data_IF_118506336958
#
_entry.id   IF_118506336958
#
_cell.length_a   1.000
_cell.length_b   1.000
_cell.length_c   1.000
_cell.angle_alpha   90.00
_cell.angle_beta   90.00
_cell.angle_gamma   90.00
#
_symmetry.space_group_name_H-M   'P 1'
#
loop_
_entity.id
_entity.type
_entity.pdbx_description
1 polymer ?
#
# COMPACT_ATOMS: atom_id res chain seq x y z
N UNK A 1 -13.25 18.22 12.64
CA UNK A 1 -11.95 16.96 12.89
C UNK A 1 -11.69 16.20 11.77
N UNK A 2 -12.58 15.18 11.01
CA UNK A 2 -12.47 15.12 10.26
C UNK A 2 -12.12 15.96 9.04
N UNK A 3 -12.54 16.78 8.32
CA UNK A 3 -11.99 17.83 7.65
C UNK A 3 -10.63 18.20 7.55
N UNK A 4 -10.22 18.58 8.94
CA UNK A 4 -8.72 18.60 9.52
C UNK A 4 -7.64 17.20 9.55
N UNK A 5 -7.99 16.35 9.50
CA UNK A 5 -7.56 15.21 9.16
C UNK A 5 -7.22 15.20 7.42
N UNK A 6 -8.31 15.27 6.84
CA UNK A 6 -8.38 15.07 5.39
C UNK A 6 -7.48 15.52 4.96
N UNK A 7 -7.92 16.97 5.14
CA UNK A 7 -6.29 18.48 4.63
C UNK A 7 -5.28 17.35 5.03
N UNK A 8 -4.95 17.35 6.51
CA UNK A 8 -3.34 16.71 6.77
C UNK A 8 -2.99 15.69 5.48
N UNK A 9 -3.84 15.00 5.44
CA UNK A 9 -3.40 13.95 4.31
C UNK A 9 -3.10 14.26 2.99
N UNK A 10 -4.52 14.84 2.40
CA UNK A 10 -4.25 15.41 1.58
C UNK A 10 -2.64 16.22 0.90
N UNK A 11 -2.13 16.78 1.91
CA UNK A 11 -1.19 17.77 1.91
C UNK A 11 0.39 16.91 2.04
N UNK A 12 0.04 16.21 2.71
CA UNK A 12 1.01 15.20 2.93
C UNK A 12 1.16 13.79 1.52
N UNK A 13 0.06 13.66 1.19
CA UNK A 13 0.10 13.08 -0.06
C UNK A 13 0.73 14.03 -1.14
N UNK A 14 0.18 14.84 -1.58
CA UNK A 14 0.94 16.14 -2.46
C UNK A 14 2.26 16.50 -2.23
N UNK A 15 2.58 16.72 -0.84
CA UNK A 15 4.64 16.58 -0.65
C UNK A 15 4.98 15.75 -0.90
N UNK A 16 4.66 14.39 -0.66
CA UNK A 16 5.04 13.67 -1.17
C UNK A 16 5.31 13.28 -2.48
N UNK A 17 4.71 13.01 -3.48
CA UNK A 17 4.28 12.58 -4.64
C UNK A 17 5.30 13.86 -5.18
N UNK A 18 5.02 15.06 -4.78
CA UNK A 18 5.91 16.18 -5.81
C UNK A 18 7.40 16.06 -5.83
N UNK A 19 7.71 15.41 -3.72
CA UNK A 19 9.17 15.75 -3.65
C UNK A 19 9.57 15.06 -2.58
N UNK A 20 8.64 14.25 -2.20
CA UNK A 20 8.94 13.11 -0.89
C UNK A 20 9.54 11.76 -1.28
N UNK A 21 9.23 11.19 -2.71
CA UNK A 21 9.50 10.12 -3.41
C UNK A 21 10.86 9.84 -3.24
N UNK A 22 11.89 10.41 -3.46
CA UNK A 22 12.94 10.29 -3.42
C UNK A 22 13.67 10.36 -1.90
N UNK A 23 13.01 10.69 -1.03
CA UNK A 23 13.73 10.37 0.39
C UNK A 23 13.33 9.49 0.93
N UNK A 24 11.42 9.12 0.80
CA UNK A 24 10.91 7.34 1.00
C UNK A 24 11.98 6.48 0.51
N UNK A 25 12.29 6.73 -0.75
CA UNK A 25 13.33 5.55 -2.03
C UNK A 25 14.99 5.14 -0.84
N UNK A 26 15.34 6.64 -0.19
CA UNK A 26 16.61 6.27 0.72
C UNK A 26 16.38 4.95 1.49
N UNK A 27 15.34 5.15 1.97
CA UNK A 27 14.98 4.68 3.16
C UNK A 27 14.66 2.75 3.19
N UNK A 28 14.97 2.40 1.93
CA UNK A 28 14.82 1.36 1.93
C UNK A 28 16.45 0.53 0.73
N UNK A 29 16.60 -0.60 0.04
CA UNK A 29 17.56 -0.95 -0.51
C UNK A 29 17.20 -1.32 -2.10
N UNK A 30 16.36 -0.31 -3.03
CA UNK A 30 15.41 -0.52 -4.37
C UNK A 30 16.47 -1.47 -5.18
N UNK A 31 17.58 -1.00 -5.20
CA UNK A 31 18.38 -2.16 -6.23
C UNK A 31 18.47 -3.86 -5.34
N UNK A 32 18.48 -3.77 -4.27
CA UNK A 32 18.59 -5.21 -3.83
C UNK A 32 17.40 -6.27 -3.98
N UNK A 33 15.81 -4.98 -4.23
CA UNK A 33 15.05 -5.93 -3.82
C UNK A 33 14.61 -6.24 -5.49
N UNK A 34 14.84 -5.15 -6.52
CA UNK A 34 14.90 -5.60 -8.00
C UNK A 34 15.78 -6.10 -8.18
N UNK A 35 17.31 -6.94 -7.23
CA UNK A 35 17.82 -7.59 -7.70
C UNK A 35 17.24 -8.99 -7.27
N UNK A 36 16.82 -9.40 -5.73
CA UNK A 36 15.65 -10.57 -5.72
C UNK A 36 14.82 -10.28 -6.54
N UNK A 37 14.15 -9.62 -7.16
CA UNK A 37 12.67 -9.88 -7.60
C UNK A 37 13.35 -10.51 -9.23
N UNK A 38 14.45 -9.91 -9.60
CA UNK A 38 14.47 -10.88 -10.70
C UNK A 38 15.16 -12.21 -10.99
N UNK A 39 15.59 -12.64 -9.73
CA UNK A 39 16.35 -13.91 -9.42
C UNK A 39 14.65 -14.72 -9.03
N UNK A 40 13.68 -14.14 -8.52
CA UNK A 40 13.12 -15.06 -8.23
C UNK A 40 12.24 -15.14 -9.09
N UNK A 41 11.92 -13.82 -9.94
CA UNK A 41 11.05 -14.02 -11.56
C UNK A 41 11.20 -15.34 -12.44
N UNK A 42 12.83 -15.04 -12.64
CA UNK A 42 13.50 -16.48 -13.40
C UNK A 42 13.23 -17.65 -13.05
N UNK A 43 13.41 -17.59 -11.52
CA UNK A 43 13.16 -18.88 -10.86
C UNK A 43 11.04 -19.47 -11.79
N UNK A 44 10.30 -18.58 -11.18
CA UNK A 44 9.07 -18.73 -11.88
C UNK A 44 9.19 -19.13 -13.17
N UNK A 45 9.43 -18.53 -14.13
CA UNK A 45 9.48 -18.69 -15.39
C UNK A 45 10.19 -20.41 -16.24
N UNK A 46 11.02 -20.69 -15.09
CA UNK A 46 11.84 -22.03 -15.41
C UNK A 46 11.31 -22.86 -14.19
N UNK A 47 10.27 -22.96 -13.53
CA UNK A 47 9.76 -23.48 -12.81
C UNK A 47 7.75 -23.20 -12.52
N UNK A 48 7.15 -22.46 -13.21
CA UNK A 48 5.94 -22.13 -13.02
C UNK A 48 5.02 -22.75 -11.83
N UNK A 49 5.56 -23.24 -10.28
CA UNK A 49 4.67 -23.90 -9.11
C UNK A 49 4.25 -22.99 -8.41
N UNK A 50 3.71 -23.53 -7.25
CA UNK A 50 2.96 -23.06 -6.16
C UNK A 50 4.50 -22.27 -5.03
N UNK A 51 5.56 -23.65 -5.48
CA UNK A 51 6.76 -23.29 -4.08
C UNK A 51 7.46 -22.17 -4.47
N UNK A 52 7.54 -21.73 -5.89
CA UNK A 52 8.23 -20.47 -6.22
C UNK A 52 8.20 -19.46 -6.48
N UNK A 53 6.15 -19.82 -6.14
CA UNK A 53 5.62 -18.62 -6.16
C UNK A 53 5.29 -18.13 -4.48
N UNK A 54 5.53 -19.40 -3.92
CA UNK A 54 5.25 -18.98 -2.29
C UNK A 54 6.72 -18.23 -1.98
N UNK A 55 7.94 -18.71 -2.89
CA UNK A 55 9.11 -18.23 -2.20
C UNK A 55 9.74 -16.66 -2.24
N UNK A 56 8.93 -16.19 -3.79
CA UNK A 56 8.47 -14.62 -4.15
C UNK A 56 7.84 -14.22 -2.97
N UNK A 57 6.57 -14.93 -2.49
CA UNK A 57 6.32 -14.12 -1.54
C UNK A 57 6.28 -13.69 0.22
N UNK A 58 7.61 -14.85 0.30
CA UNK A 58 7.67 -14.90 1.11
C UNK A 58 9.04 -13.54 1.36
N UNK A 59 9.74 -13.60 0.23
CA UNK A 59 10.88 -12.29 0.16
C UNK A 59 10.10 -10.98 0.40
N UNK A 60 9.15 -11.23 -0.71
CA UNK A 60 8.49 -9.67 -0.71
C UNK A 60 8.09 -9.17 1.28
N UNK A 61 7.57 -10.31 1.71
CA UNK A 61 6.96 -10.11 3.04
C UNK A 61 7.93 -10.26 4.22
N UNK A 62 9.26 -10.53 4.07
CA UNK A 62 10.76 -10.30 4.45
C UNK A 62 10.71 -8.82 4.90
N UNK A 63 10.90 -8.27 3.52
CA UNK A 63 11.25 -6.83 3.29
C UNK A 63 10.21 -5.51 3.85
N UNK A 64 8.82 -6.15 3.95
CA UNK A 64 7.62 -5.83 4.58
C UNK A 64 7.79 -5.45 6.24
N UNK A 65 8.94 -4.66 6.61
CA UNK A 65 9.12 -5.34 8.12
C UNK A 65 7.49 -4.65 8.99
N UNK A 66 6.83 -5.23 9.35
CA UNK A 66 5.99 -4.94 9.96
C UNK A 66 6.67 -4.27 12.10
N UNK A 67 7.89 -4.99 11.56
CA UNK A 67 8.78 -4.42 13.01
C UNK A 67 8.42 -2.84 13.33
N UNK A 68 9.05 -2.02 11.71
CA UNK A 68 8.94 -0.80 11.79
C UNK A 68 7.63 0.29 12.12
N UNK A 69 6.43 -0.64 11.95
CA UNK A 69 5.43 -0.10 12.30
C UNK A 69 5.17 -0.31 13.42
N UNK A 70 5.52 -1.52 14.48
CA UNK A 70 5.37 -1.72 15.84
C UNK A 70 6.11 -0.68 16.64
N UNK A 71 7.31 -0.76 16.02
CA UNK A 71 8.21 -0.01 16.84
C UNK A 71 8.14 1.56 16.90
N UNK A 72 7.46 1.78 15.15
CA UNK A 72 6.94 3.57 15.68
C UNK A 72 5.59 3.50 16.49
N UNK A 73 5.18 2.74 16.60
CA UNK A 73 3.75 2.35 17.94
C UNK A 73 4.40 2.20 19.74
N UNK A 74 5.74 1.58 19.77
CA UNK A 74 5.86 1.61 20.66
C UNK A 74 6.83 2.25 21.26
N UNK A 75 7.82 3.48 20.28
CA UNK A 75 8.85 4.08 20.87
C UNK A 75 8.45 5.95 20.92
N UNK A 76 7.05 6.29 20.27
CA UNK A 76 6.29 7.55 20.55
C UNK A 76 5.88 7.39 21.99
N UNK A 77 6.56 7.92 23.53
CA UNK A 77 5.99 8.59 23.94
C UNK A 77 5.67 9.81 24.05
N UNK A 78 4.48 10.36 23.75
CA UNK A 78 3.66 12.35 23.75
C UNK A 78 4.48 13.21 23.28
N UNK A 79 4.60 14.51 22.72
CA UNK A 79 2.75 15.00 22.75
C UNK A 79 2.53 16.52 21.91
N UNK A 80 1.89 16.47 21.65
CA UNK A 80 1.33 18.26 21.96
C UNK A 80 -0.40 17.98 21.82
N UNK A 81 -0.79 16.91 21.74
CA UNK A 81 -2.64 16.63 21.36
C UNK A 81 -3.16 15.20 22.28
N UNK A 82 -2.16 14.44 23.13
CA UNK A 82 -2.58 13.09 23.71
C UNK A 82 -3.26 12.28 23.00
N UNK A 83 -3.28 12.15 22.05
CA UNK A 83 -3.63 10.89 20.80
C UNK A 83 -3.15 9.89 20.09
N UNK A 84 -1.82 9.86 20.07
CA UNK A 84 -1.23 8.40 19.94
C UNK A 84 -1.19 7.88 18.36
N UNK A 85 -1.23 9.32 17.41
CA UNK A 85 -1.25 9.37 15.93
C UNK A 85 0.43 9.88 15.73
N UNK A 86 1.34 9.07 15.35
CA UNK A 86 2.58 9.34 14.37
C UNK A 86 2.16 10.38 13.58
N UNK A 87 3.00 11.78 13.35
CA UNK A 87 2.73 12.47 12.34
C UNK A 87 2.59 12.11 11.04
N UNK A 88 1.49 12.48 10.26
CA UNK A 88 0.76 12.36 9.56
C UNK A 88 1.54 12.09 7.64
N UNK A 89 2.62 12.54 7.80
CA UNK A 89 3.64 12.49 6.65
C UNK A 89 4.44 11.38 7.20
N UNK A 90 4.91 11.30 8.68
CA UNK A 90 5.72 9.97 9.30
C UNK A 90 5.14 8.58 8.71
N UNK A 91 3.91 8.53 9.29
CA UNK A 91 2.80 7.57 9.15
C UNK A 91 2.55 6.83 7.51
N UNK A 92 2.52 7.91 6.83
CA UNK A 92 2.10 8.12 5.30
C UNK A 92 3.71 7.59 4.68
N UNK A 93 4.57 8.10 4.87
CA UNK A 93 6.21 7.67 4.53
C UNK A 93 6.24 6.03 4.82
N UNK A 94 6.18 5.54 6.31
CA UNK A 94 6.19 4.28 6.36
C UNK A 94 5.13 3.69 5.43
N UNK A 95 3.69 3.92 5.46
CA UNK A 95 2.83 3.19 4.66
C UNK A 95 3.63 3.01 3.12
N UNK A 96 3.80 3.97 2.35
CA UNK A 96 4.15 4.02 1.37
C UNK A 96 5.52 3.38 0.61
N UNK A 97 6.45 3.41 1.51
CA UNK A 97 7.42 2.42 1.76
C UNK A 97 7.34 0.96 1.81
N UNK A 98 6.03 0.69 2.55
CA UNK A 98 5.69 -1.03 2.23
C UNK A 98 5.49 -0.98 1.22
N UNK A 99 4.08 -0.18 0.38
CA UNK A 99 3.72 -0.22 -0.73
C UNK A 99 4.86 -0.16 -2.18
N UNK A 100 5.73 0.59 -1.66
CA UNK A 100 6.83 0.76 -2.76
C UNK A 100 7.68 -0.56 -2.79
N UNK A 101 8.28 -1.20 -1.58
CA UNK A 101 8.60 -2.36 -1.47
C UNK A 101 8.06 -3.54 -2.06
N UNK A 102 7.14 -3.36 -1.98
CA UNK A 102 5.93 -4.45 -2.63
C UNK A 102 5.46 -4.42 -4.33
N UNK A 103 5.69 -3.20 -4.95
CA UNK A 103 5.76 -2.66 -6.12
C UNK A 103 7.08 -3.16 -7.05
N UNK A 104 8.04 -2.92 -6.42
CA UNK A 104 9.63 -3.53 -6.68
C UNK A 104 9.10 -4.95 -6.81
N UNK A 105 8.75 -5.16 -5.53
CA UNK A 105 9.13 -6.80 -5.29
C UNK A 105 8.20 -7.83 -5.76
N UNK A 106 7.41 -7.14 -7.00
CA UNK A 106 6.44 -7.80 -8.19
C UNK A 106 6.81 -6.93 -9.39
N UNK A 107 8.08 -6.65 -9.61
CA UNK A 107 8.57 -5.96 -11.04
C UNK A 107 8.22 -4.35 -11.49
N UNK A 108 6.94 -3.62 -10.37
CA UNK A 108 6.53 -2.71 -10.76
C UNK A 108 7.22 -1.15 -9.93
N UNK A 109 7.17 -0.34 -11.16
CA UNK A 109 7.93 0.85 -10.95
C UNK A 109 7.15 1.88 -9.95
N UNK A 110 7.13 1.81 -9.36
CA UNK A 110 6.22 2.69 -8.10
C UNK A 110 6.37 4.20 -8.34
N UNK A 111 7.60 4.83 -9.39
CA UNK A 111 8.12 5.88 -9.44
C UNK A 111 7.06 6.35 -10.88
N UNK A 112 6.38 5.68 -11.54
CA UNK A 112 5.44 5.79 -12.91
C UNK A 112 3.98 6.35 -12.18
N UNK A 113 3.85 7.46 -12.91
CA UNK A 113 2.23 8.51 -12.17
C UNK A 113 1.05 7.42 -12.48
N UNK A 114 1.19 6.57 -13.28
CA UNK A 114 -0.14 5.75 -13.35
C UNK A 114 0.31 4.15 -12.35
N UNK A 115 1.52 4.29 -11.87
CA UNK A 115 1.68 3.32 -10.71
C UNK A 115 1.30 4.09 -9.36
N UNK A 116 1.60 5.03 -9.12
CA UNK A 116 0.96 5.99 -7.98
C UNK A 116 -0.77 6.09 -8.03
N UNK A 117 -1.14 6.16 -9.27
CA UNK A 117 -2.64 5.45 -9.16
C UNK A 117 -3.45 4.71 -8.83
N UNK A 118 -2.74 3.75 -9.31
CA UNK A 118 -2.98 2.35 -8.97
C UNK A 118 -2.79 2.58 -7.52
N UNK A 119 -2.05 2.84 -6.66
CA UNK A 119 -1.44 3.04 -5.22
C UNK A 119 -2.23 3.75 -4.84
N UNK A 120 -2.94 4.53 -4.80
CA UNK A 120 -3.98 5.65 -4.57
C UNK A 120 -4.97 4.80 -4.22
N UNK A 121 -5.41 3.95 -5.37
CA UNK A 121 -6.84 3.42 -5.94
C UNK A 121 -6.66 2.41 -4.52
N UNK A 122 -5.27 1.33 -4.71
CA UNK A 122 -5.48 0.30 -3.83
C UNK A 122 -5.69 0.62 -1.79
N UNK A 123 -5.01 1.58 -1.77
CA UNK A 123 -5.06 2.39 -0.57
C UNK A 123 -6.71 2.93 -0.05
N UNK A 124 -6.95 3.49 -1.19
CA UNK A 124 -8.99 3.98 -0.88
C UNK A 124 -9.56 2.69 -1.01
N UNK A 125 -9.15 1.72 -1.81
CA UNK A 125 -10.42 0.05 -1.99
C UNK A 125 -10.31 -0.91 -0.65
N UNK A 126 -9.05 -0.33 0.14
CA UNK A 126 -9.04 -1.12 1.32
C UNK A 126 -9.41 -0.75 2.24
N UNK A 127 -9.54 0.41 2.50
CA UNK A 127 -9.90 1.06 3.66
C UNK A 127 -11.64 1.47 3.61
N UNK A 128 -12.22 1.07 2.17
CA UNK A 128 -13.79 1.17 2.25
C UNK A 128 -14.60 0.44 2.89
N UNK A 129 -15.59 0.69 3.06
CA UNK A 129 -16.81 -0.29 3.94
C UNK A 129 -17.52 -0.86 3.24
N UNK A 130 -18.10 -2.55 3.87
CA UNK A 130 -19.13 -3.26 2.98
C UNK A 130 -19.93 -3.01 1.92
N UNK A 131 -20.47 -2.45 1.87
CA UNK A 131 -21.41 -1.07 1.38
C UNK A 131 -20.38 -0.76 -0.44
N UNK A 132 -18.83 -0.24 -0.24
CA UNK A 132 -18.24 0.04 -1.07
C UNK A 132 -17.46 -0.79 -2.04
N UNK A 133 -16.67 -1.62 -1.12
CA UNK A 133 -15.90 -2.71 -1.46
C UNK A 133 -16.47 -3.33 -2.96
N UNK A 134 -17.30 -3.81 -3.20
CA UNK A 134 -17.25 -4.01 -4.96
C UNK A 134 -16.97 -3.05 -5.31
N UNK A 135 -17.51 -1.67 -5.72
CA UNK A 135 -17.31 -0.95 -6.62
C UNK A 135 -15.67 -0.55 -6.63
N UNK A 136 -14.94 -0.35 -5.69
CA UNK A 136 -13.42 0.34 -5.43
C UNK A 136 -12.91 -0.81 -5.88
N UNK A 137 -13.07 -2.04 -5.76
CA UNK A 137 -12.12 -2.86 -5.83
C UNK A 137 -12.35 -3.68 -7.59
N UNK A 138 -13.84 -3.68 -8.22
CA UNK A 138 -13.28 -3.00 -9.60
C UNK A 138 -13.14 -1.98 -9.97
N UNK A 139 -12.81 -0.77 -9.42
CA UNK A 139 -12.41 0.12 -10.06
C UNK A 139 -10.51 0.19 -9.89
N UNK A 140 -10.11 -0.86 -9.43
CA UNK A 140 -8.53 -1.33 -8.91
C UNK A 140 -8.58 -2.21 -10.23
N UNK A 141 -9.34 -3.15 -10.18
CA UNK A 141 -9.40 -4.36 -11.47
C UNK A 141 -9.21 -3.60 -12.77
N UNK A 142 -10.49 -2.88 -12.95
CA UNK A 142 -10.31 -2.32 -14.13
C UNK A 142 -8.64 -1.79 -14.45
N UNK A 143 -8.21 -0.54 -13.33
CA UNK A 143 -7.03 0.18 -13.57
C UNK A 143 -5.82 -0.76 -13.72
N UNK A 144 -6.12 -1.79 -12.74
CA UNK A 144 -4.53 -3.39 -13.54
C UNK A 144 -4.75 -3.17 -14.74
N UNK A 145 -6.03 -3.61 -15.77
CA UNK A 145 -5.90 -4.28 -16.91
C UNK A 145 -5.88 -3.10 -17.83
N UNK A 146 -6.44 -1.74 -17.56
CA UNK A 146 -6.22 -1.06 -18.68
C UNK A 146 -4.94 0.33 -18.76
N UNK A 147 -4.25 -0.06 -17.16
CA UNK A 147 -3.00 1.18 -17.23
C UNK A 147 -2.49 1.41 -18.34
N UNK A 148 -2.31 0.49 -18.99
CA UNK A 148 -0.98 0.81 -20.03
C UNK A 148 -1.23 1.28 -21.49
N UNK A 149 -3.06 1.59 -21.88
CA UNK A 149 -3.65 1.84 -22.62
C UNK A 149 -3.55 3.13 -23.28
N UNK A 150 -3.03 3.67 -24.02
CA UNK A 150 -2.80 4.91 -24.53
C UNK A 150 -4.19 6.28 -24.45
N UNK A 151 -5.20 5.77 -24.04
CA UNK A 151 -6.18 6.72 -23.90
C UNK A 151 -6.70 6.60 -22.74
N UNK A 152 -6.03 6.42 -21.74
CA UNK A 152 -6.70 6.63 -20.21
C UNK A 152 -6.85 7.19 -19.44
N UNK A 153 -7.40 8.24 -19.51
CA UNK A 153 -8.14 9.42 -19.12
C UNK A 153 -7.81 9.23 -16.91
N UNK A 154 -7.16 9.60 -16.21
CA UNK A 154 -7.38 10.34 -14.79
C UNK A 154 -7.39 11.67 -14.32
N UNK A 155 -7.71 11.44 -12.94
CA UNK A 155 -7.44 12.75 -12.11
C UNK A 155 -6.52 12.27 -10.50
N UNK A 156 -5.60 12.77 -10.49
CA UNK A 156 -4.29 12.39 -10.00
C UNK A 156 -4.87 13.18 -8.62
N UNK A 157 -5.44 14.72 -8.97
CA UNK A 157 -5.90 15.06 -7.52
C UNK A 157 -6.87 14.50 -7.02
N UNK A 158 -7.82 13.73 -7.73
CA UNK A 158 -8.94 13.41 -7.66
C UNK A 158 -8.53 11.95 -7.04
N UNK A 159 -8.16 11.25 -7.74
CA UNK A 159 -7.51 9.79 -6.42
C UNK A 159 -6.72 10.23 -5.07
N UNK A 160 -5.74 11.44 -5.08
CA UNK A 160 -5.21 12.14 -3.82
C UNK A 160 -6.36 12.16 -2.41
N UNK A 161 -7.34 12.94 -3.25
CA UNK A 161 -8.53 13.12 -2.33
C UNK A 161 -9.33 12.08 -1.86
N UNK A 162 -9.63 10.86 -2.47
CA UNK A 162 -10.27 9.92 -2.50
C UNK A 162 -9.45 8.80 -1.15
N UNK A 163 -7.89 8.95 -1.34
CA UNK A 163 -7.03 8.46 -0.35
C UNK A 163 -6.65 9.01 0.96
N UNK A 164 -7.06 10.55 0.60
CA UNK A 164 -7.13 11.14 1.84
C UNK A 164 -8.39 11.09 3.10
N UNK A 165 -9.59 10.88 2.25
CA UNK A 165 -10.89 10.84 2.46
C UNK A 165 -10.88 9.51 3.32
N UNK A 166 -10.33 8.37 3.24
CA UNK A 166 -10.09 6.81 3.16
C UNK A 166 -9.68 6.59 4.27
N UNK A 167 -8.49 7.33 4.08
CA UNK A 167 -7.25 7.13 5.45
C UNK A 167 -7.99 7.90 6.53
N UNK A 168 -8.17 9.17 6.52
CA UNK A 168 -8.77 10.09 7.56
C UNK A 168 -10.04 9.40 8.12
N UNK A 169 -11.28 8.50 7.52
CA UNK A 169 -12.48 8.05 7.99
C UNK A 169 -11.56 6.98 8.99
N UNK A 170 -10.93 6.03 8.28
CA UNK A 170 -10.39 4.93 9.15
C UNK A 170 -9.42 4.88 10.28
N UNK A 171 -8.90 6.30 10.46
CA UNK A 171 -8.21 6.42 11.97
C UNK A 171 -8.97 7.63 12.68
N UNK A 172 -10.40 7.97 12.03
CA UNK A 172 -11.08 8.57 12.97
C UNK A 172 -12.56 7.55 13.69
N UNK A 173 -12.57 6.48 12.95
CA UNK A 173 -13.43 5.26 13.15
C UNK A 173 -12.48 4.28 14.26
N UNK A 174 -11.51 4.41 13.88
CA UNK A 174 -9.97 4.09 14.79
C UNK A 174 -10.21 4.82 16.56
N UNK A 175 -10.68 5.53 16.47
CA UNK A 175 -10.32 6.50 17.49
C UNK A 175 -11.76 5.85 18.71
N UNK A 176 -12.98 5.59 17.62
CA UNK A 176 -13.88 4.54 18.75
C UNK A 176 -13.93 3.30 19.08
N UNK A 177 -13.03 2.76 18.52
CA UNK A 177 -12.35 1.44 18.74
C UNK A 177 -11.53 1.78 20.45
N UNK A 178 -11.44 3.28 20.84
CA UNK A 178 -10.25 3.21 22.08
C UNK A 178 -11.81 3.06 23.04
N UNK A 179 -13.32 2.72 22.90
CA UNK A 179 -14.51 2.66 24.01
C UNK A 179 -15.60 1.44 23.52
N UNK A 180 -15.19 0.54 22.77
CA UNK A 180 -16.30 -0.86 22.99
C UNK A 180 -15.50 -1.25 22.16
N UNK A 181 -14.73 -2.26 21.49
CA UNK A 181 -14.58 -3.39 21.34
C UNK A 181 -13.82 -4.17 22.34
N UNK A 182 -15.19 -4.87 23.15
CA UNK A 182 -15.17 -5.87 24.32
C UNK A 182 -14.59 -7.53 23.25
N UNK A 183 -13.63 -7.90 23.30
CA UNK A 183 -13.10 -9.40 23.12
C UNK A 183 -11.60 -9.43 22.39
N UNK A 184 -11.03 -9.65 23.14
CA UNK A 184 -9.83 -10.34 22.82
C UNK A 184 -8.15 -9.94 22.67
N UNK A 185 -7.85 -8.55 22.54
CA UNK A 185 -6.49 -8.60 22.45
C UNK A 185 -6.30 -7.34 23.16
N UNK A 186 -4.66 -7.29 23.88
CA UNK A 186 -4.90 -6.38 25.24
C UNK A 186 -4.66 -5.34 24.19
N UNK A 187 -5.07 -3.87 24.81
CA UNK A 187 -5.07 -2.57 24.67
C UNK A 187 -3.62 -2.10 24.32
N UNK A 188 -4.12 -1.35 23.06
CA UNK A 188 -2.56 -0.28 22.94
C UNK A 188 -2.42 -0.22 21.32
N UNK A 189 -3.02 -1.17 20.51
CA UNK A 189 -2.31 -1.38 18.36
C UNK A 189 -3.19 -1.04 17.98
N UNK A 190 -3.33 0.25 17.87
CA UNK A 190 -4.37 0.83 16.61
C UNK A 190 -3.82 0.83 15.55
N UNK A 191 -2.57 1.82 15.34
CA UNK A 191 -1.83 2.17 14.08
C UNK A 191 -1.43 0.63 13.50
N UNK A 192 -1.04 -0.89 13.80
CA UNK A 192 -0.91 -1.60 13.14
C UNK A 192 -1.93 -2.15 12.52
N UNK A 193 -2.84 -1.85 12.89
CA UNK A 193 -4.48 -2.71 11.72
C UNK A 193 -4.67 -1.83 10.50
N UNK A 194 -4.41 -0.41 10.60
CA UNK A 194 -4.89 0.39 9.18
C UNK A 194 -3.72 -0.03 8.13
N UNK A 195 -2.51 -0.05 8.82
CA UNK A 195 -1.06 -0.82 7.53
C UNK A 195 -1.77 -2.14 7.28
N UNK A 196 -1.65 -2.95 8.07
CA UNK A 196 -2.17 -4.06 8.00
C UNK A 196 -2.90 -4.40 6.76
N UNK A 197 -4.05 -3.98 6.84
CA UNK A 197 -5.54 -4.12 6.16
C UNK A 197 -4.93 -3.47 4.86
N UNK A 198 -4.33 -2.65 4.63
CA UNK A 198 -3.74 -1.90 3.33
C UNK A 198 -2.63 -2.60 2.70
N UNK A 199 -1.81 -3.11 3.37
CA UNK A 199 -0.58 -3.97 3.08
C UNK A 199 -0.95 -5.71 2.64
N UNK A 200 -2.04 -5.98 3.06
CA UNK A 200 -2.63 -7.15 2.77
C UNK A 200 -3.40 -7.50 1.21
N UNK A 201 -4.11 -6.01 1.37
CA UNK A 201 -4.71 -6.09 -0.10
C UNK A 201 -3.66 -5.69 -1.18
N UNK A 202 -3.46 -4.55 -0.94
CA UNK A 202 -2.12 -4.17 -2.04
C UNK A 202 -1.06 -5.50 -2.20
N UNK A 203 -0.75 -6.09 -1.28
CA UNK A 203 0.17 -7.43 -1.90
C UNK A 203 -1.05 -8.26 -2.72
N UNK A 204 -2.16 -8.55 -2.03
CA UNK A 204 -3.05 -9.17 -2.74
C UNK A 204 -3.47 -8.60 -4.64
N UNK A 205 -3.28 -7.71 -4.57
CA UNK A 205 -3.71 -6.72 -5.72
C UNK A 205 -2.08 -7.21 -7.17
N UNK A 206 -1.34 -6.90 -6.37
CA UNK A 206 0.19 -6.98 -6.75
C UNK A 206 0.99 -7.93 -7.57
N UNK A 207 0.34 -9.54 -6.81
CA UNK A 207 0.58 -10.37 -6.70
C UNK A 207 -0.14 -10.82 -7.84
N UNK A 208 -1.77 -10.46 -8.26
CA UNK A 208 -2.81 -10.90 -9.07
C UNK A 208 -2.30 -10.41 -10.52
N UNK A 209 -1.96 -8.90 -10.36
CA UNK A 209 -1.50 -8.15 -11.63
C UNK A 209 0.17 -9.03 -12.29
N UNK A 210 1.01 -9.44 -11.66
CA UNK A 210 1.75 -10.29 -11.85
C UNK A 210 1.66 -11.44 -12.44
N UNK A 211 0.39 -11.98 -11.81
CA UNK A 211 0.06 -13.42 -12.40
C UNK A 211 -0.57 -13.30 -13.62
N UNK A 212 -1.45 -12.32 -13.87
CA UNK A 212 -1.84 -11.40 -15.13
C UNK A 212 -0.87 -12.14 -16.05
N UNK A 213 0.14 -10.82 -16.07
CA UNK A 213 1.02 -10.41 -16.84
C UNK A 213 2.26 -12.12 -17.52
N UNK A 214 2.41 -12.81 -15.88
CA UNK A 214 2.86 -13.68 -16.71
C UNK A 214 1.81 -15.18 -17.28
N UNK A 215 1.06 -15.01 -17.05
CA UNK A 215 0.05 -16.02 -18.28
C UNK A 215 -0.86 -14.85 -19.07
N UNK A 216 -0.07 -14.17 -19.68
CA UNK A 216 -0.39 -13.14 -20.97
C UNK A 216 1.07 -13.48 -21.77
N UNK A 217 1.84 -13.43 -21.37
CA UNK A 217 3.16 -13.48 -21.52
C UNK A 217 3.65 -15.08 -21.59
N UNK A 218 3.03 -16.44 -20.66
CA UNK A 218 3.13 -17.43 -20.97
C UNK A 218 1.73 -18.01 -22.66
N UNK A 219 1.20 -17.39 -23.24
CA UNK A 219 0.09 -17.59 -24.09
C UNK A 219 0.78 -17.46 -25.39
N UNK A 220 1.86 -16.54 -25.11
CA UNK A 220 2.82 -15.95 -26.41
C UNK A 220 3.88 -16.60 -27.02
N UNK A 221 3.84 -17.84 -26.37
CA UNK A 221 5.49 -19.10 -26.61
C UNK A 221 4.23 -20.15 -26.79
N UNK A 222 3.22 -20.37 -27.08
CA UNK A 222 2.84 -21.60 -27.78
C UNK A 222 2.29 -21.74 -28.65
#
# INVERSE_FOLDING_TARGET
MIDTLNKGFYKAFQLIFTKGIGIIEKTFREDELELAFRVNDFRINQRPDKKSLRLLEKEIKKEQSFNTCVTLAEGISLGAIGIGLPDIPLFLGVLLKGIYETAIGYGFNYKEEKEQILILKMITAALCTDEEIKKLNDSVEFWIVHMNESQIIYDFEEEIQKASIALSKALLLSKFVQGFFVLGIVGGMVNPFVYHKIMKYVSLKYKKRYLIQKRLGIKNER
#
